data_IF_256750845668
#
_entry.id   IF_256750845668
#
_cell.length_a   1.000
_cell.length_b   1.000
_cell.length_c   1.000
_cell.angle_alpha   90.00
_cell.angle_beta   90.00
_cell.angle_gamma   90.00
#
_symmetry.space_group_name_H-M   'P 1'
#
loop_
_entity.id
_entity.type
_entity.pdbx_description
1 polymer ?
#
# COMPACT_ATOMS: atom_id res chain seq x y z
N UNK A 1 -39.17 1.17 -20.24
CA UNK A 1 -39.01 2.07 -18.49
C UNK A 1 -37.44 1.37 -17.99
N UNK A 2 -36.11 2.50 -18.34
CA UNK A 2 -34.81 2.07 -17.94
C UNK A 2 -34.31 0.76 -17.55
N UNK A 3 -33.51 0.00 -17.96
CA UNK A 3 -32.44 -0.90 -17.42
C UNK A 3 -31.35 0.04 -17.00
N UNK A 4 -31.27 0.40 -15.81
CA UNK A 4 -29.96 1.39 -14.82
C UNK A 4 -29.17 -0.01 -14.89
N UNK A 5 -28.40 -0.11 -15.62
CA UNK A 5 -26.90 -1.02 -15.68
C UNK A 5 -26.32 -0.24 -14.55
N UNK A 6 -26.45 -1.04 -13.60
CA UNK A 6 -25.31 -0.76 -12.26
C UNK A 6 -23.99 -1.05 -12.95
N UNK A 7 -23.83 0.60 -13.27
CA UNK A 7 -21.81 0.86 -13.25
C UNK A 7 -21.15 0.20 -11.95
N UNK A 8 -20.90 -0.82 -12.63
CA UNK A 8 -20.22 -1.52 -11.22
C UNK A 8 -19.15 -0.57 -10.74
N UNK A 9 -19.15 -0.07 -9.71
CA UNK A 9 -17.97 0.83 -9.15
C UNK A 9 -16.55 0.40 -9.03
N UNK A 10 -15.59 0.57 -9.82
CA UNK A 10 -14.53 -0.29 -9.73
C UNK A 10 -13.69 -0.18 -8.49
N UNK A 11 -13.74 0.87 -7.35
CA UNK A 11 -13.22 1.04 -6.21
C UNK A 11 -14.20 0.21 -4.79
N UNK A 12 -15.28 -0.24 -5.18
CA UNK A 12 -15.87 -1.06 -4.66
C UNK A 12 -15.36 -2.42 -4.59
N UNK A 13 -15.40 -2.89 -6.36
CA UNK A 13 -14.80 -4.33 -6.54
C UNK A 13 -13.28 -4.24 -5.91
N UNK A 14 -12.39 -3.70 -6.07
CA UNK A 14 -11.33 -3.18 -5.38
C UNK A 14 -11.22 -3.48 -3.96
N UNK A 15 -11.67 -2.70 -3.03
CA UNK A 15 -12.40 -2.97 -2.01
C UNK A 15 -12.20 -4.11 -1.59
N UNK A 16 -13.38 -4.91 -1.99
CA UNK A 16 -13.87 -6.08 -1.65
C UNK A 16 -12.75 -7.02 -2.20
N UNK A 17 -11.96 -7.30 -3.41
CA UNK A 17 -11.04 -7.99 -3.71
C UNK A 17 -9.89 -8.12 -2.43
N UNK A 18 -9.61 -6.87 -1.80
CA UNK A 18 -8.77 -6.74 -0.98
C UNK A 18 -8.94 -7.29 0.12
N UNK A 19 -10.16 -6.73 0.44
CA UNK A 19 -10.92 -7.22 2.18
C UNK A 19 -11.42 -8.79 2.34
N UNK A 20 -11.84 -9.36 1.22
CA UNK A 20 -12.03 -10.32 1.00
C UNK A 20 -10.44 -11.85 1.13
N UNK A 21 -9.73 -11.16 1.23
CA UNK A 21 -8.64 -11.51 0.52
C UNK A 21 -7.54 -11.55 2.25
N UNK A 22 -7.32 -10.53 3.19
CA UNK A 22 -6.71 -10.16 4.04
C UNK A 22 -5.17 -10.26 3.68
N UNK A 23 -4.96 -9.93 2.61
CA UNK A 23 -3.75 -9.90 1.73
C UNK A 23 -3.13 -8.72 1.50
N UNK A 24 -1.89 -8.77 1.88
CA UNK A 24 -0.95 -7.67 1.67
C UNK A 24 -0.97 -7.35 0.23
N UNK A 25 -1.38 -6.36 -0.23
CA UNK A 25 -1.49 -6.00 -1.82
C UNK A 25 -0.20 -5.51 -1.99
N UNK A 26 0.35 -5.49 -3.55
CA UNK A 26 1.55 -4.78 -3.52
C UNK A 26 1.42 -3.82 -4.59
N UNK A 27 1.86 -2.62 -4.63
CA UNK A 27 1.50 -1.68 -5.53
C UNK A 27 3.21 -0.98 -5.79
N UNK A 28 2.96 -0.56 -6.87
CA UNK A 28 4.67 0.18 -7.08
C UNK A 28 4.58 1.86 -7.53
N UNK A 29 5.17 2.48 -6.68
CA UNK A 29 4.87 4.07 -6.31
C UNK A 29 5.18 4.99 -7.68
N UNK A 30 4.18 5.27 -8.32
CA UNK A 30 4.37 5.80 -8.89
C UNK A 30 5.02 7.50 -8.92
N UNK A 31 4.63 8.10 -7.79
CA UNK A 31 4.71 9.14 -7.48
C UNK A 31 4.66 9.34 -6.00
N UNK A 32 5.25 10.33 -5.35
CA UNK A 32 5.56 10.38 -3.88
C UNK A 32 5.66 12.22 -3.70
N UNK A 33 4.97 12.89 -2.67
CA UNK A 33 5.16 14.37 -2.49
C UNK A 33 4.89 14.73 -0.86
N UNK A 34 5.87 15.66 -0.21
CA UNK A 34 4.98 15.99 1.36
C UNK A 34 4.44 16.80 0.55
N UNK A 35 3.10 17.20 1.34
CA UNK A 35 1.92 18.18 1.55
C UNK A 35 2.35 19.29 2.57
N UNK A 36 3.32 19.13 3.11
CA UNK A 36 3.63 20.12 4.14
C UNK A 36 3.58 19.92 5.66
N UNK A 37 2.32 18.89 5.80
CA UNK A 37 1.77 18.89 6.89
C UNK A 37 2.58 18.06 7.77
N UNK A 38 2.59 17.82 9.19
CA UNK A 38 3.40 16.94 10.11
C UNK A 38 2.65 16.64 11.16
N UNK A 39 3.14 15.61 11.69
CA UNK A 39 2.27 14.88 13.04
C UNK A 39 3.21 14.88 14.40
N UNK A 40 3.19 15.49 15.22
CA UNK A 40 4.15 15.58 16.34
C UNK A 40 5.96 15.58 16.22
N UNK A 41 6.00 16.40 15.11
CA UNK A 41 7.27 16.73 14.88
C UNK A 41 8.23 15.46 14.36
N UNK A 42 7.50 14.36 14.11
CA UNK A 42 8.11 12.78 14.12
C UNK A 42 7.23 12.67 12.16
N UNK A 43 6.38 12.72 11.97
CA UNK A 43 5.80 11.93 10.69
C UNK A 43 5.54 13.02 10.03
N UNK A 44 5.94 12.87 8.48
CA UNK A 44 5.66 13.79 7.72
C UNK A 44 4.40 13.14 6.72
N UNK A 45 3.19 14.18 6.47
CA UNK A 45 2.47 13.62 5.68
C UNK A 45 2.87 13.61 4.59
N UNK A 46 2.93 12.39 3.28
CA UNK A 46 3.25 12.09 2.22
C UNK A 46 2.11 11.52 1.36
N UNK A 47 1.57 12.12 0.17
CA UNK A 47 0.57 11.67 -0.59
C UNK A 47 1.66 11.03 -1.80
N UNK A 48 0.72 9.79 -2.11
CA UNK A 48 1.29 8.84 -2.61
C UNK A 48 0.28 8.70 -3.89
N UNK A 49 1.09 8.63 -5.09
CA UNK A 49 0.08 7.72 -6.22
C UNK A 49 0.93 6.42 -6.51
N UNK A 50 -0.29 5.32 -6.51
CA UNK A 50 0.28 4.53 -6.56
C UNK A 50 -0.55 3.57 -7.39
N UNK A 51 0.44 2.23 -8.65
CA UNK A 51 -0.42 1.42 -9.35
C UNK A 51 -0.25 -0.08 -8.30
N UNK A 52 -1.34 -0.27 -8.17
CA UNK A 52 -2.22 -1.56 -7.47
C UNK A 52 -2.34 -2.65 -8.24
N UNK A 53 -1.35 -3.63 -8.21
CA UNK A 53 -1.70 -4.99 -9.00
C UNK A 53 -2.42 -5.89 -8.50
N UNK A 54 -4.05 -5.49 -8.88
CA UNK A 54 -5.44 -7.06 -8.98
C UNK A 54 -5.08 -8.39 -9.47
N UNK A 55 -5.39 -9.66 -8.50
CA UNK A 55 -4.94 -10.34 -8.95
C UNK A 55 -6.05 -10.85 -10.65
N UNK A 56 -6.95 -10.26 -10.18
CA UNK A 56 -8.20 -10.31 -11.65
C UNK A 56 -9.00 -9.36 -11.75
N UNK A 57 -8.60 -8.21 -11.12
CA UNK A 57 -9.15 -6.69 -11.94
C UNK A 57 -7.70 -5.96 -13.13
N UNK A 58 -6.44 -6.37 -12.79
CA UNK A 58 -5.73 -5.85 -13.58
C UNK A 58 -5.04 -4.55 -12.39
N UNK A 59 -4.35 -3.40 -13.08
CA UNK A 59 -3.92 -2.09 -12.41
C UNK A 59 -4.98 -1.58 -12.45
N UNK A 60 -4.80 -0.80 -10.95
CA UNK A 60 -5.57 0.54 -10.90
C UNK A 60 -4.68 1.50 -9.95
N UNK A 61 -4.96 2.53 -10.03
CA UNK A 61 -4.21 3.76 -10.01
C UNK A 61 -4.84 4.70 -8.49
N UNK A 62 -4.44 4.01 -6.83
CA UNK A 62 -4.77 5.07 -6.41
C UNK A 62 -4.24 6.20 -5.64
N UNK A 63 -4.60 7.16 -5.16
CA UNK A 63 -3.72 8.08 -4.56
C UNK A 63 -4.11 8.18 -2.72
N UNK A 64 -3.35 8.18 -2.14
CA UNK A 64 -3.30 8.02 -0.48
C UNK A 64 -2.32 8.99 0.22
N UNK A 65 -2.98 9.67 1.21
CA UNK A 65 -1.77 10.59 1.99
C UNK A 65 -2.02 9.63 3.45
N UNK A 66 -0.48 9.69 3.57
CA UNK A 66 -0.08 9.05 5.08
C UNK A 66 0.97 9.58 5.74
N UNK A 67 1.02 9.86 7.06
CA UNK A 67 1.47 10.42 8.03
C UNK A 67 2.85 9.34 7.85
N UNK A 68 3.68 9.39 7.89
CA UNK A 68 4.93 8.17 7.48
C UNK A 68 6.30 9.15 8.50
N UNK A 69 7.08 8.35 8.95
CA UNK A 69 8.31 8.83 9.64
C UNK A 69 9.78 8.34 8.83
N UNK A 70 10.78 8.54 9.09
CA UNK A 70 11.69 8.32 8.13
C UNK A 70 12.40 6.84 8.25
N UNK A 71 11.59 6.07 8.79
CA UNK A 71 11.71 4.44 8.60
C UNK A 71 10.79 3.64 7.83
N UNK A 72 9.49 4.39 7.92
CA UNK A 72 8.52 3.91 6.97
C UNK A 72 8.53 4.23 5.57
N UNK A 73 9.51 5.51 5.31
CA UNK A 73 9.46 6.02 4.33
C UNK A 73 10.91 5.44 3.59
N UNK A 74 11.82 4.53 4.13
CA UNK A 74 12.88 3.89 3.97
C UNK A 74 12.58 2.95 3.09
N UNK A 75 13.58 3.38 1.70
CA UNK A 75 13.61 2.86 0.39
C UNK A 75 12.55 2.96 -0.61
N UNK A 76 11.42 3.88 -0.21
CA UNK A 76 10.15 4.28 -0.59
C UNK A 76 10.45 5.21 -1.80
N UNK A 77 10.24 5.11 -2.97
CA UNK A 77 10.97 5.79 -4.30
C UNK A 77 9.91 5.46 -5.43
N UNK A 78 9.88 6.72 -6.04
CA UNK A 78 9.27 6.54 -7.43
C UNK A 78 9.74 5.68 -8.75
N UNK A 79 9.32 4.12 -8.56
CA UNK A 79 9.32 2.57 -9.23
C UNK A 79 9.68 1.54 -8.10
N UNK A 80 9.35 2.01 -6.97
CA UNK A 80 9.71 0.85 -6.13
C UNK A 80 8.24 0.17 -5.69
N UNK A 81 8.92 -0.99 -5.26
CA UNK A 81 7.41 -1.64 -4.59
C UNK A 81 7.08 -1.18 -3.21
N UNK A 82 6.38 -0.90 -2.94
CA UNK A 82 5.45 -0.62 -1.66
C UNK A 82 4.24 -1.89 -1.38
N UNK A 83 4.35 -2.04 -0.45
CA UNK A 83 3.76 -3.00 0.58
C UNK A 83 2.18 -1.74 1.28
N UNK A 84 1.38 -2.29 0.68
CA UNK A 84 0.18 -1.82 0.84
C UNK A 84 -0.61 -2.94 1.68
N UNK A 85 -1.62 -2.42 2.46
CA UNK A 85 -3.24 -2.60 3.01
C UNK A 85 -3.96 -2.35 2.94
N UNK A 86 -5.11 -2.36 3.14
CA UNK A 86 -6.55 -1.93 2.99
C UNK A 86 -6.79 -1.26 4.54
N UNK A 87 -7.27 -0.20 4.47
CA UNK A 87 -7.52 0.54 5.69
C UNK A 87 -8.84 0.11 5.87
N UNK A 88 -8.95 -0.78 7.46
CA UNK A 88 -10.63 -1.61 7.78
C UNK A 88 -11.89 -0.60 7.82
N UNK A 89 -11.64 0.57 8.47
CA UNK A 89 -12.52 1.72 8.89
C UNK A 89 -13.26 2.58 7.85
N UNK A 90 -11.76 2.32 6.66
CA UNK A 90 -12.32 3.75 5.80
C UNK A 90 -11.78 2.70 4.40
N UNK A 91 -13.23 2.03 3.79
CA UNK A 91 -12.56 1.24 2.56
C UNK A 91 -12.71 1.80 1.03
N UNK A 92 -12.24 3.39 1.59
CA UNK A 92 -11.18 3.64 0.11
C UNK A 92 -9.59 4.53 0.33
N UNK A 93 -9.64 3.65 1.33
CA UNK A 93 -7.80 4.14 1.77
C UNK A 93 -6.74 3.05 1.89
N UNK A 94 -6.18 2.85 1.25
CA UNK A 94 -4.77 2.43 1.33
C UNK A 94 -3.65 2.42 2.22
N UNK A 95 -3.25 1.59 3.10
CA UNK A 95 -2.41 2.43 4.02
C UNK A 95 -1.06 1.51 3.44
N UNK A 96 0.21 2.27 3.20
CA UNK A 96 1.17 1.76 2.40
C UNK A 96 2.08 1.53 4.01
N UNK A 97 2.37 0.33 4.11
CA UNK A 97 3.61 0.29 5.47
C UNK A 97 4.51 0.36 5.13
N UNK A 98 5.15 0.16 3.98
CA UNK A 98 6.11 0.32 3.66
C UNK A 98 7.02 -0.29 2.39
N UNK A 99 8.32 -0.35 1.82
CA UNK A 99 8.94 -0.79 0.76
C UNK A 99 8.55 -2.70 0.75
N UNK A 100 8.11 -3.23 0.10
CA UNK A 100 7.76 -4.76 -0.30
C UNK A 100 8.62 -5.64 0.01
N UNK A 101 10.32 -5.79 -0.11
CA UNK A 101 11.35 -6.27 0.56
C UNK A 101 12.02 -6.18 1.82
N UNK A 102 11.71 -4.96 2.19
CA UNK A 102 12.53 -3.94 3.81
C UNK A 102 11.71 -3.96 4.75
N UNK A 103 11.41 -4.49 5.81
CA UNK A 103 10.81 -3.89 7.46
C UNK A 103 12.34 -3.71 7.87
N UNK A 104 11.27 -2.81 9.14
CA UNK A 104 11.91 -1.96 10.17
C UNK A 104 11.61 -2.94 11.19
N UNK A 105 13.08 -3.37 12.01
CA UNK A 105 12.96 -4.42 13.38
C UNK A 105 13.51 -3.48 14.45
N UNK A 106 13.24 -3.98 15.70
CA UNK A 106 13.98 -3.40 16.79
C UNK A 106 14.79 -4.92 17.33
N UNK A 107 16.08 -4.61 17.47
CA UNK A 107 17.09 -6.03 17.37
C UNK A 107 17.98 -4.90 18.75
N UNK A 108 17.58 -5.88 19.94
CA UNK A 108 18.82 -5.09 20.81
C UNK A 108 18.61 -4.02 21.05
N UNK A 109 17.57 -3.16 20.69
CA UNK A 109 16.98 -1.70 21.07
C UNK A 109 17.74 -0.64 20.10
N UNK A 110 18.02 -1.46 19.06
CA UNK A 110 18.22 -1.20 18.17
C UNK A 110 17.44 -0.94 16.52
N UNK A 111 17.42 0.01 16.01
CA UNK A 111 16.32 0.02 15.07
C UNK A 111 17.03 0.00 13.37
N UNK A 112 16.46 -1.61 13.06
CA UNK A 112 17.54 -2.08 11.95
C UNK A 112 17.02 -2.40 10.69
N UNK A 113 16.72 -2.19 9.68
CA UNK A 113 16.56 -2.19 8.30
C UNK A 113 16.41 -3.45 8.28
N UNK A 114 15.91 -4.63 7.85
CA UNK A 114 15.91 -6.23 7.30
C UNK A 114 15.48 -6.05 5.90
N UNK A 115 16.27 -7.29 4.98
CA UNK A 115 15.74 -7.25 3.68
C UNK A 115 15.08 -8.65 4.26
N UNK A 116 13.79 -8.53 3.27
CA UNK A 116 12.82 -9.95 3.99
C UNK A 116 12.70 -10.79 2.36
N UNK A 117 13.01 -12.14 2.37
CA UNK A 117 12.89 -12.48 0.95
C UNK A 117 11.13 -12.38 0.62
N UNK A 118 11.18 -11.80 -0.67
CA UNK A 118 9.98 -11.79 -1.47
C UNK A 118 9.00 -13.01 -1.01
N UNK A 119 8.30 -13.05 0.05
CA UNK A 119 6.88 -13.78 0.06
C UNK A 119 6.39 -13.58 -0.87
N UNK A 120 6.19 -14.68 -2.08
CA UNK A 120 5.52 -14.62 -3.02
C UNK A 120 3.98 -14.86 -3.09
N UNK A 121 3.18 -14.54 -3.94
CA UNK A 121 1.85 -15.47 -3.18
C UNK A 121 2.25 -17.00 -3.65
N UNK A 122 2.59 -17.18 -2.82
CA UNK A 122 2.89 -18.73 -1.93
C UNK A 122 3.29 -20.04 -3.58
N UNK A 123 3.78 -20.01 -4.60
CA UNK A 123 4.17 -21.52 -5.28
C UNK A 123 3.95 -22.42 -4.11
N UNK A 124 3.39 -23.07 -3.58
CA UNK A 124 2.65 -24.24 -3.05
C UNK A 124 4.06 -25.01 -4.12
N UNK A 125 4.62 -25.31 -4.03
CA UNK A 125 5.73 -26.80 -4.78
C UNK A 125 4.70 -27.68 -4.37
N UNK A 126 4.70 -28.33 -5.12
CA UNK A 126 3.86 -29.94 -5.61
C UNK A 126 4.03 -30.86 -4.37
#
# INVERSE_FOLDING_TARGET
MGLFSRKENPEKELAKALAVRGRQGRATVVSMRETGNERDGIAKEIEFTLDLELPEAGSTRVVTSLYMNRYTLHKLAPGEPARVIYDRDDPQKLLVEGHARYRTEVVASEIVVVEVEDVGPGVRGV
#
